data_IF_246806781775
#
_entry.id   IF_246806781775
#
_cell.length_a   1.000
_cell.length_b   1.000
_cell.length_c   1.000
_cell.angle_alpha   90.00
_cell.angle_beta   90.00
_cell.angle_gamma   90.00
#
_symmetry.space_group_name_H-M   'P 1'
#
loop_
_entity.id
_entity.type
_entity.pdbx_description
1 polymer ?
#
# COMPACT_ATOMS: atom_id res chain seq x y z
N UNK A 1 -7.82 28.17 -6.93
CA UNK A 1 -6.73 28.72 -7.40
C UNK A 1 -6.08 27.99 -8.49
N UNK A 2 -5.21 26.68 -8.53
CA UNK A 2 -4.61 25.97 -9.73
C UNK A 2 -5.53 25.19 -10.40
N UNK A 3 -6.60 24.92 -10.53
CA UNK A 3 -7.88 24.78 -11.60
C UNK A 3 -8.57 25.89 -11.90
N UNK A 4 -8.69 26.76 -11.40
CA UNK A 4 -9.24 28.62 -12.27
C UNK A 4 -8.79 28.58 -13.25
N UNK A 5 -6.84 29.17 -12.18
CA UNK A 5 -5.90 29.64 -13.48
C UNK A 5 -4.41 28.84 -12.99
N UNK A 6 -4.28 27.94 -13.73
CA UNK A 6 -3.28 27.04 -14.09
C UNK A 6 -1.42 27.70 -14.28
N UNK A 7 -1.74 28.45 -14.61
CA UNK A 7 -0.40 29.45 -15.34
C UNK A 7 -0.28 30.66 -13.97
N UNK A 8 -0.96 31.06 -13.52
CA UNK A 8 -0.87 32.14 -12.11
C UNK A 8 -0.46 31.24 -11.08
N UNK A 9 -0.95 30.15 -10.68
CA UNK A 9 -0.90 29.24 -9.84
C UNK A 9 -0.34 27.96 -10.08
N UNK A 10 0.85 27.87 -10.58
CA UNK A 10 0.87 26.31 -10.78
C UNK A 10 1.70 25.40 -9.66
N UNK A 11 1.40 24.13 -9.87
CA UNK A 11 1.50 23.01 -8.64
C UNK A 11 2.92 22.81 -8.88
N UNK A 12 3.74 22.43 -7.68
CA UNK A 12 4.86 21.69 -7.37
C UNK A 12 5.40 20.86 -8.20
N UNK A 13 5.07 20.45 -9.62
CA UNK A 13 5.41 19.54 -10.37
C UNK A 13 6.25 20.24 -10.77
N UNK A 14 7.27 19.19 -11.89
CA UNK A 14 8.35 19.73 -12.74
C UNK A 14 7.98 20.50 -14.04
N UNK A 15 6.52 19.88 -14.53
CA UNK A 15 5.86 20.44 -15.65
C UNK A 15 4.95 22.06 -14.81
N UNK A 16 4.56 22.02 -14.07
CA UNK A 16 4.05 22.86 -13.34
C UNK A 16 2.12 22.72 -13.24
N UNK A 17 1.92 21.48 -13.74
CA UNK A 17 0.70 20.95 -13.84
C UNK A 17 0.36 19.19 -13.48
N UNK A 18 -0.91 19.00 -13.02
CA UNK A 18 -1.23 17.56 -12.70
C UNK A 18 -0.77 16.68 -13.76
N UNK A 19 0.01 15.46 -13.48
CA UNK A 19 1.18 14.66 -14.05
C UNK A 19 0.81 13.95 -14.27
N UNK A 20 -0.12 13.72 -15.12
CA UNK A 20 -0.95 11.59 -15.93
C UNK A 20 0.36 10.59 -16.14
N UNK A 21 1.31 11.60 -16.80
CA UNK A 21 2.87 10.93 -16.59
C UNK A 21 3.72 11.71 -16.17
N UNK A 22 4.44 11.15 -15.59
CA UNK A 22 5.29 11.74 -14.54
C UNK A 22 6.97 11.34 -15.19
N UNK A 23 7.17 12.70 -15.38
CA UNK A 23 8.61 12.70 -16.56
C UNK A 23 9.82 12.29 -14.68
N UNK A 24 9.55 12.44 -13.69
CA UNK A 24 9.99 12.51 -12.48
C UNK A 24 10.39 10.78 -12.53
N UNK A 25 9.34 9.76 -12.02
CA UNK A 25 9.14 8.50 -12.50
C UNK A 25 9.90 8.13 -13.50
N UNK A 26 9.36 8.47 -14.38
CA UNK A 26 10.01 8.30 -15.96
C UNK A 26 11.85 8.03 -15.69
N UNK A 27 11.89 9.44 -15.06
CA UNK A 27 13.57 9.12 -14.75
C UNK A 27 14.19 7.76 -13.69
N UNK A 28 13.31 8.24 -12.80
CA UNK A 28 13.55 7.02 -11.29
C UNK A 28 13.57 5.36 -12.55
N UNK A 29 12.58 5.27 -12.98
CA UNK A 29 12.25 3.61 -13.39
C UNK A 29 13.59 3.85 -14.74
N UNK A 30 14.12 4.25 -15.40
CA UNK A 30 14.96 4.04 -16.21
C UNK A 30 16.04 3.97 -15.43
N UNK A 31 16.49 4.95 -13.96
CA UNK A 31 18.09 4.64 -13.66
C UNK A 31 18.31 4.00 -12.35
N UNK A 32 16.97 3.63 -11.56
CA UNK A 32 17.43 2.92 -10.75
C UNK A 32 17.40 1.62 -10.80
N UNK A 33 18.30 0.93 -10.41
CA UNK A 33 18.38 -0.31 -10.31
C UNK A 33 17.15 -1.65 -9.47
N UNK A 34 16.67 -1.84 -10.12
CA UNK A 34 14.92 -2.51 -9.30
C UNK A 34 14.96 -4.16 -9.38
N UNK A 35 14.71 -5.05 -8.07
CA UNK A 35 14.31 -6.60 -8.44
C UNK A 35 13.00 -6.34 -9.03
N UNK A 36 13.20 -7.57 -9.50
CA UNK A 36 12.32 -8.91 -10.75
C UNK A 36 10.79 -8.23 -10.25
N UNK A 37 10.24 -8.00 -9.16
CA UNK A 37 8.99 -8.06 -8.63
C UNK A 37 8.53 -6.66 -7.87
N UNK A 38 9.84 -5.68 -8.55
CA UNK A 38 9.26 -3.74 -8.15
C UNK A 38 9.03 -3.48 -9.46
N UNK A 39 8.30 -2.73 -9.28
CA UNK A 39 7.58 -1.84 -10.40
C UNK A 39 7.37 -0.29 -10.19
N UNK A 40 8.07 0.69 -11.14
CA UNK A 40 8.04 1.82 -11.22
C UNK A 40 7.78 2.37 -12.43
N UNK A 41 6.35 3.18 -12.97
CA UNK A 41 6.08 3.50 -13.99
C UNK A 41 5.57 4.97 -13.50
N UNK A 42 6.05 5.59 -14.92
CA UNK A 42 5.28 7.43 -15.18
C UNK A 42 3.98 7.36 -15.13
N UNK A 43 3.57 6.12 -15.60
CA UNK A 43 1.78 6.35 -15.63
C UNK A 43 1.33 5.32 -14.72
N UNK A 44 -0.06 5.15 -14.26
CA UNK A 44 -0.51 4.42 -13.74
C UNK A 44 -0.80 2.73 -14.45
N UNK A 45 -0.11 1.88 -13.86
CA UNK A 45 -0.68 0.27 -14.47
C UNK A 45 -0.93 -0.57 -13.23
N UNK A 46 -1.38 -1.44 -13.68
CA UNK A 46 -1.53 -2.80 -13.02
C UNK A 46 -0.24 -3.26 -12.47
N UNK A 47 0.34 -3.46 -11.32
CA UNK A 47 1.57 -3.75 -10.99
C UNK A 47 0.96 -4.86 -10.12
N UNK A 48 1.81 -6.55 -10.46
CA UNK A 48 1.35 -7.18 -9.44
C UNK A 48 2.31 -7.75 -8.37
N UNK A 49 2.27 -7.47 -7.08
CA UNK A 49 2.78 -7.54 -5.67
C UNK A 49 3.62 -9.08 -5.75
N UNK A 50 4.64 -9.13 -5.07
CA UNK A 50 5.01 -10.58 -4.39
C UNK A 50 4.41 -10.80 -3.36
N UNK A 51 3.81 -12.31 -3.46
CA UNK A 51 3.38 -12.93 -2.98
C UNK A 51 1.53 -12.83 -2.74
N UNK A 52 1.56 -11.80 -3.81
CA UNK A 52 -0.03 -11.53 -4.15
C UNK A 52 -0.94 -12.26 -4.44
N UNK A 53 -1.98 -11.78 -4.98
CA UNK A 53 -3.00 -12.96 -5.20
C UNK A 53 -2.80 -13.66 -6.57
N UNK A 54 -1.77 -13.30 -7.74
CA UNK A 54 -1.50 -14.40 -8.45
C UNK A 54 -0.76 -14.80 -8.33
N UNK A 55 0.43 -15.05 -7.13
CA UNK A 55 1.18 -15.54 -6.77
C UNK A 55 0.95 -17.35 -6.85
N UNK A 56 2.17 -18.23 -7.49
CA UNK A 56 2.33 -19.06 -7.42
C UNK A 56 2.20 -19.77 -5.90
N UNK A 57 2.71 -19.33 -4.87
CA UNK A 57 2.72 -19.64 -3.56
C UNK A 57 1.86 -19.94 -2.85
N UNK A 58 0.35 -18.91 -3.65
CA UNK A 58 -0.99 -19.30 -3.15
C UNK A 58 -1.64 -20.56 -2.60
N UNK A 59 -1.15 -21.55 -3.75
CA UNK A 59 -1.77 -23.05 -3.59
C UNK A 59 -0.63 -23.55 -2.58
N UNK A 60 0.35 -23.10 -1.94
CA UNK A 60 0.57 -23.38 -0.77
C UNK A 60 0.27 -22.57 0.94
N UNK A 61 -0.30 -21.46 0.47
CA UNK A 61 -0.26 -20.22 1.79
C UNK A 61 -1.60 -19.76 0.90
N UNK A 62 -2.53 -20.20 1.42
CA UNK A 62 -3.96 -19.81 0.58
C UNK A 62 -4.31 -18.68 1.62
N UNK A 63 -3.86 -17.87 2.37
CA UNK A 63 -4.32 -16.91 3.37
C UNK A 63 -3.86 -15.70 2.96
N UNK A 64 -4.05 -14.94 2.81
CA UNK A 64 -3.44 -13.59 3.07
C UNK A 64 -3.17 -12.74 3.92
N UNK A 65 -2.24 -12.41 4.55
CA UNK A 65 -1.96 -11.70 5.29
C UNK A 65 -1.77 -10.30 5.63
N UNK A 66 -2.64 -9.43 5.87
CA UNK A 66 -2.22 -7.90 5.47
C UNK A 66 -2.66 -7.46 7.38
N UNK A 67 -1.84 -6.11 7.56
CA UNK A 67 -2.00 -5.68 8.67
C UNK A 67 -3.24 -4.21 8.50
N UNK A 68 -3.78 -3.74 9.79
CA UNK A 68 -4.30 -2.43 9.37
C UNK A 68 -3.79 -1.88 10.77
N UNK A 69 -4.14 -0.84 11.09
CA UNK A 69 -3.60 0.04 12.33
C UNK A 69 -4.66 -0.54 13.33
N UNK A 70 -4.31 -1.29 14.69
CA UNK A 70 -4.84 -1.96 15.63
C UNK A 70 -5.85 -1.12 16.42
N UNK A 71 -7.62 -1.12 16.46
CA UNK A 71 -7.66 -0.03 17.55
C UNK A 71 -7.12 0.14 18.34
N UNK A 72 -6.81 -0.48 19.64
CA UNK A 72 -6.28 -0.13 21.10
C UNK A 72 -4.78 0.54 21.05
N UNK A 73 -3.98 0.58 19.94
CA UNK A 73 -2.48 0.93 20.02
C UNK A 73 -2.65 2.01 18.90
N UNK A 74 -1.36 3.09 18.95
CA UNK A 74 -0.91 3.36 17.82
C UNK A 74 0.23 3.48 17.90
N UNK A 75 0.36 2.05 16.18
CA UNK A 75 1.85 1.45 16.26
C UNK A 75 1.84 0.70 17.91
N UNK A 76 3.14 0.39 18.35
CA UNK A 76 3.22 0.16 19.57
C UNK A 76 2.87 0.30 20.70
N UNK A 77 2.97 1.63 20.88
CA UNK A 77 2.04 2.28 22.11
C UNK A 77 0.98 2.40 22.60
N UNK A 78 0.28 2.39 23.94
CA UNK A 78 -0.22 1.63 24.91
C UNK A 78 -0.39 0.12 24.49
N UNK A 79 0.28 -0.81 23.77
CA UNK A 79 0.33 -2.19 24.27
C UNK A 79 0.64 -2.56 25.40
N UNK A 80 1.01 -1.85 26.09
CA UNK A 80 1.23 -1.90 27.69
C UNK A 80 0.33 -1.68 28.55
N UNK A 81 -0.25 -1.68 28.17
CA UNK A 81 -1.61 -1.27 28.97
C UNK A 81 -2.84 -2.24 28.88
N UNK A 82 -2.72 -2.85 30.21
CA UNK A 82 -3.70 -3.78 30.44
C UNK A 82 -5.19 -3.77 30.10
N UNK A 83 -5.88 -2.85 30.57
CA UNK A 83 -7.35 -2.15 30.15
C UNK A 83 -7.43 -2.65 28.59
N UNK A 84 -6.31 -1.88 28.20
CA UNK A 84 -6.74 -1.44 26.63
C UNK A 84 -6.37 -3.27 25.77
N UNK A 85 -5.39 -3.55 26.37
CA UNK A 85 -5.24 -5.10 26.12
C UNK A 85 -6.61 -6.04 26.26
N UNK A 86 -7.14 -5.82 27.18
CA UNK A 86 -8.34 -6.60 28.15
C UNK A 86 -9.83 -6.26 26.85
N UNK A 87 -9.79 -4.92 26.52
CA UNK A 87 -10.60 -4.51 25.79
C UNK A 87 -10.88 -4.50 24.61
N UNK A 88 -9.55 -4.90 23.59
CA UNK A 88 -9.25 -5.29 22.63
C UNK A 88 -8.34 -5.97 22.51
N UNK A 89 -8.72 -7.35 22.63
CA UNK A 89 -7.33 -8.34 22.48
C UNK A 89 -6.87 -8.74 21.11
N UNK A 90 -5.60 -8.63 21.04
CA UNK A 90 -5.10 -9.26 19.90
C UNK A 90 -5.57 -10.30 19.32
N UNK A 91 -6.16 -10.30 18.35
CA UNK A 91 -6.78 -11.24 17.50
C UNK A 91 -6.37 -11.27 15.82
N UNK A 92 -6.39 -12.24 15.13
CA UNK A 92 -6.51 -12.79 13.77
C UNK A 92 -8.01 -12.84 13.18
N UNK A 93 -8.57 -11.46 12.24
CA UNK A 93 -9.84 -11.90 11.56
C UNK A 93 -9.52 -12.87 10.45
N UNK A 94 -10.65 -13.58 10.60
CA UNK A 94 -10.54 -14.70 9.33
C UNK A 94 -12.16 -14.23 8.65
N UNK A 95 -12.52 -14.39 7.18
CA UNK A 95 -13.83 -15.08 7.16
C UNK A 95 -14.18 -15.83 7.85
N UNK A 96 -15.77 -16.33 8.03
CA UNK A 96 -16.29 -17.82 8.68
C UNK A 96 -16.19 -18.94 7.62
N UNK A 97 -16.01 -18.39 6.40
CA UNK A 97 -15.97 -19.87 4.61
C UNK A 97 -14.49 -19.89 4.96
N UNK A 98 -13.80 -19.01 5.21
CA UNK A 98 -12.17 -19.43 5.63
C UNK A 98 -11.79 -20.43 6.78
N UNK A 99 -12.39 -20.02 7.87
CA UNK A 99 -11.93 -20.40 8.91
C UNK A 99 -12.82 -21.60 8.98
N UNK A 100 -14.19 -22.01 8.37
CA UNK A 100 -15.22 -23.41 8.64
C UNK A 100 -13.75 -24.29 7.67
N UNK A 101 -13.24 -24.38 6.77
CA UNK A 101 -12.13 -25.03 5.97
C UNK A 101 -10.83 -25.55 6.52
N UNK A 102 -10.83 -25.23 7.69
CA UNK A 102 -9.63 -25.13 8.59
C UNK A 102 -9.78 -25.76 9.85
#
# INVERSE_FOLDING_TARGET
AFRDDPEANPLKTPSGKIEIYSSKLAEIARTWELEKDEVISPLPVYASTFEGWNSPERRTFPLQLFGFHYKSRTHSTYGNIDLLKAACRQEVWINPIDAQKR
#
